data_IF_878702408290
#
_entry.id   IF_878702408290
#
_cell.length_a   1.000
_cell.length_b   1.000
_cell.length_c   1.000
_cell.angle_alpha   90.00
_cell.angle_beta   90.00
_cell.angle_gamma   90.00
#
_symmetry.space_group_name_H-M   'P 1'
#
loop_
_entity.id
_entity.type
_entity.pdbx_description
1 polymer ?
#
# COMPACT_ATOMS: atom_id res chain seq x y z
N UNK A 1 4.92 8.60 -10.73
CA UNK A 1 5.45 8.73 -9.58
C UNK A 1 4.73 9.22 -8.15
N UNK A 2 4.92 8.04 -7.52
CA UNK A 2 3.86 9.07 -6.24
C UNK A 2 5.07 8.02 -4.96
N UNK A 3 4.22 8.59 -3.63
CA UNK A 3 4.75 7.78 -2.27
C UNK A 3 3.79 6.96 -1.71
N UNK A 4 3.66 6.40 -1.31
CA UNK A 4 2.57 5.05 -0.90
C UNK A 4 2.89 4.87 0.86
N UNK A 5 2.45 5.30 1.57
CA UNK A 5 1.69 5.17 2.75
C UNK A 5 0.79 3.93 3.38
N UNK A 6 1.30 2.77 3.90
CA UNK A 6 0.15 1.93 4.98
C UNK A 6 -0.42 2.25 5.66
N UNK A 7 -2.09 1.78 5.58
CA UNK A 7 -3.00 2.71 5.50
C UNK A 7 -3.46 2.59 7.22
N UNK A 8 -3.26 3.52 7.93
CA UNK A 8 -3.31 3.80 9.14
C UNK A 8 -4.93 3.11 9.64
N UNK A 9 -5.76 3.42 8.99
CA UNK A 9 -7.20 3.48 9.48
C UNK A 9 -7.57 1.90 9.49
N UNK A 10 -6.39 1.36 8.82
CA UNK A 10 -6.59 -0.12 9.26
C UNK A 10 -6.21 -1.23 10.15
N UNK A 11 -5.60 -0.44 10.94
CA UNK A 11 -4.46 -0.65 12.41
C UNK A 11 -5.85 -0.74 13.22
N UNK A 12 -5.70 -1.64 14.16
CA UNK A 12 -6.31 -2.24 15.66
C UNK A 12 -5.28 -1.64 16.87
N UNK A 13 -5.86 -0.48 17.68
CA UNK A 13 -6.07 -0.84 19.32
C UNK A 13 -5.66 -2.00 20.43
N UNK A 14 -6.73 -3.46 19.34
CA UNK A 14 -6.97 -4.53 20.18
C UNK A 14 -5.70 -5.29 19.65
N UNK A 15 -4.90 -6.03 19.99
CA UNK A 15 -3.94 -6.87 19.64
C UNK A 15 -3.16 -6.53 18.63
N UNK A 16 -2.08 -5.73 19.05
CA UNK A 16 -1.50 -4.79 18.11
C UNK A 16 -0.47 -5.56 17.14
N UNK A 17 -0.10 -6.81 17.56
CA UNK A 17 0.72 -7.77 17.01
C UNK A 17 0.27 -7.77 15.82
N UNK A 18 -1.08 -8.18 15.70
CA UNK A 18 -1.64 -8.26 14.30
C UNK A 18 -1.16 -7.12 13.35
N UNK A 19 -1.24 -6.08 13.50
CA UNK A 19 -0.65 -4.69 13.00
C UNK A 19 0.33 -5.34 11.84
N UNK A 20 1.12 -6.13 12.50
CA UNK A 20 2.86 -6.21 11.93
C UNK A 20 2.27 -6.96 10.60
N UNK A 21 0.98 -8.02 10.43
CA UNK A 21 0.28 -8.65 9.32
C UNK A 21 -0.08 -7.72 8.25
N UNK A 22 -0.88 -7.31 8.91
CA UNK A 22 -1.76 -6.22 7.85
C UNK A 22 -0.75 -4.95 7.02
N UNK A 23 0.23 -4.45 7.85
CA UNK A 23 1.84 -3.75 7.16
C UNK A 23 2.17 -4.37 6.42
N UNK A 24 2.57 -5.99 6.35
CA UNK A 24 3.21 -6.43 5.67
C UNK A 24 2.85 -6.73 4.71
N UNK A 25 1.27 -6.53 4.34
CA UNK A 25 0.40 -7.25 2.83
C UNK A 25 -0.17 -5.73 2.14
N UNK A 26 -0.15 -5.07 3.64
CA UNK A 26 0.06 -3.45 2.79
C UNK A 26 0.79 -2.87 2.02
N UNK A 27 2.45 -2.85 2.25
CA UNK A 27 3.51 -2.87 1.70
C UNK A 27 4.12 -3.40 0.59
N UNK A 28 3.73 -4.90 0.62
CA UNK A 28 3.94 -5.92 -0.70
C UNK A 28 3.02 -5.25 -1.54
N UNK A 29 1.55 -4.93 -1.43
CA UNK A 29 0.49 -4.36 -2.20
C UNK A 29 1.29 -3.14 -3.10
N UNK A 30 2.38 -2.18 -2.36
CA UNK A 30 2.37 -0.88 -2.71
C UNK A 30 4.16 -1.11 -3.39
N UNK A 31 4.64 -2.37 -2.78
CA UNK A 31 5.89 -2.77 -3.57
C UNK A 31 5.25 -3.33 -5.12
N UNK A 32 4.73 -3.98 -5.48
CA UNK A 32 3.98 -4.97 -6.20
C UNK A 32 3.44 -3.82 -7.49
N UNK A 33 2.50 -2.60 -6.56
CA UNK A 33 2.25 -1.07 -7.75
C UNK A 33 2.89 -0.79 -8.37
N UNK A 34 4.73 -1.16 -7.69
CA UNK A 34 5.74 -0.19 -8.53
C UNK A 34 5.62 1.39 -7.76
N UNK A 35 5.45 1.46 -6.36
CA UNK A 35 5.83 3.01 -6.15
C UNK A 35 7.18 3.21 -5.67
N UNK A 36 7.70 4.20 -5.46
CA UNK A 36 9.05 4.82 -5.60
C UNK A 36 9.31 4.93 -3.83
N UNK A 37 8.40 5.61 -3.16
CA UNK A 37 8.83 5.62 -1.74
C UNK A 37 7.37 4.84 -0.94
N UNK A 38 7.84 4.42 0.05
CA UNK A 38 7.10 3.36 0.87
C UNK A 38 7.04 4.04 2.14
N UNK A 39 6.20 4.32 3.18
CA UNK A 39 6.15 4.48 5.03
C UNK A 39 4.89 3.12 5.03
N UNK A 40 5.81 2.39 6.04
CA UNK A 40 5.12 1.41 6.60
C UNK A 40 5.18 1.76 7.95
N UNK A 41 3.89 1.64 8.36
CA UNK A 41 2.82 2.02 9.65
C UNK A 41 3.68 1.38 10.88
N UNK A 42 4.03 1.34 12.21
CA UNK A 42 4.22 0.71 13.39
C UNK A 42 2.66 0.08 14.08
N UNK A 43 2.90 -0.97 14.49
CA UNK A 43 2.15 -1.79 15.12
C UNK A 43 1.09 -1.12 16.03
N UNK A 44 1.82 0.14 16.69
CA UNK A 44 1.34 0.75 18.06
C UNK A 44 1.02 2.29 17.71
N UNK A 45 0.70 2.42 16.34
CA UNK A 45 0.38 3.58 15.51
C UNK A 45 -1.63 3.54 16.42
N UNK A 46 -1.48 2.68 16.28
CA UNK A 46 -3.41 3.33 16.31
C UNK A 46 -3.54 3.55 18.10
N UNK A 47 -2.76 3.34 18.97
CA UNK A 47 -2.43 3.54 20.38
C UNK A 47 -1.56 4.95 20.64
N UNK A 48 -0.60 5.04 20.02
CA UNK A 48 0.11 6.15 20.57
C UNK A 48 1.04 6.27 19.36
N UNK A 49 2.30 7.21 19.57
CA UNK A 49 3.64 7.16 18.86
C UNK A 49 4.36 6.81 18.90
N UNK A 50 5.04 6.01 17.64
CA UNK A 50 5.42 4.54 17.56
C UNK A 50 6.85 4.86 18.40
N UNK A 51 7.26 3.40 19.33
CA UNK A 51 8.12 2.77 19.82
C UNK A 51 9.22 2.84 19.36
N UNK A 52 10.38 2.83 19.39
CA UNK A 52 11.58 2.49 18.76
C UNK A 52 11.38 1.45 18.51
N UNK A 53 11.05 0.62 19.15
CA UNK A 53 10.87 -1.54 18.70
C UNK A 53 9.93 -1.06 17.36
N UNK A 54 8.40 -0.60 17.65
CA UNK A 54 7.26 -0.60 16.85
C UNK A 54 8.12 -0.36 15.84
N UNK A 55 8.90 1.08 15.42
CA UNK A 55 9.23 1.42 14.17
C UNK A 55 10.34 0.87 13.72
N UNK A 56 11.47 -0.18 14.36
CA UNK A 56 12.01 -1.01 13.91
C UNK A 56 11.79 -1.95 13.43
N UNK A 57 10.65 -2.70 13.80
CA UNK A 57 9.90 -3.93 13.18
C UNK A 57 9.02 -2.86 11.54
N UNK A 58 8.42 -2.04 11.89
CA UNK A 58 7.92 -1.33 10.20
C UNK A 58 9.03 -1.40 9.45
N UNK A 59 10.22 -0.80 10.07
CA UNK A 59 11.71 -0.21 8.68
C UNK A 59 11.74 -2.15 8.30
N UNK A 60 12.08 -3.07 9.10
CA UNK A 60 12.16 -4.60 8.73
C UNK A 60 11.33 -5.00 7.82
N UNK A 61 10.46 -4.67 8.25
CA UNK A 61 9.18 -5.39 7.17
C UNK A 61 9.47 -4.85 5.77
N UNK A 62 10.07 -3.58 5.55
CA UNK A 62 10.13 -3.37 4.10
C UNK A 62 11.36 -3.86 3.75
N UNK A 63 12.60 -4.07 4.48
CA UNK A 63 13.45 -5.14 4.29
C UNK A 63 13.55 -6.47 3.67
N UNK A 64 13.04 -7.33 4.83
CA UNK A 64 12.51 -8.25 4.11
C UNK A 64 11.53 -8.78 2.85
N UNK A 65 10.72 -7.72 2.73
CA UNK A 65 10.65 -7.71 1.53
C UNK A 65 11.20 -7.40 0.07
N UNK A 66 12.30 -6.27 0.20
CA UNK A 66 13.22 -5.65 -0.70
C UNK A 66 13.76 -6.90 -0.96
N UNK A 67 14.65 -7.57 0.32
CA UNK A 67 15.54 -8.62 -0.01
C UNK A 67 15.26 -10.08 0.47
N UNK A 68 14.05 -10.22 0.34
CA UNK A 68 14.23 -11.66 0.88
C UNK A 68 13.14 -12.16 0.09
N UNK A 69 12.24 -11.58 -0.25
CA UNK A 69 11.00 -12.14 -1.26
C UNK A 69 10.91 -12.48 -2.66
N UNK A 70 11.86 -11.67 -2.80
CA UNK A 70 12.22 -12.08 -4.63
C UNK A 70 11.41 -11.12 -5.30
N UNK A 71 10.38 -10.42 -4.96
CA UNK A 71 9.43 -9.58 -5.64
C UNK A 71 10.27 -8.85 -6.53
N UNK A 72 11.38 -7.95 -6.28
CA UNK A 72 11.85 -6.69 -6.36
C UNK A 72 13.04 -7.30 -8.21
N UNK A 73 12.92 -8.77 -8.66
CA UNK A 73 13.87 -9.19 -9.78
C UNK A 73 13.07 -9.12 -10.96
N UNK A 74 11.70 -8.72 -10.79
CA UNK A 74 11.08 -8.80 -11.80
C UNK A 74 10.02 -7.65 -11.63
N UNK A 75 10.56 -7.04 -12.98
CA UNK A 75 9.51 -5.33 -13.00
C UNK A 75 8.13 -5.90 -13.14
N UNK A 76 6.61 -5.43 -12.48
CA UNK A 76 5.63 -5.42 -12.68
C UNK A 76 5.44 -7.22 -12.87
N UNK A 77 5.57 -7.92 -11.60
CA UNK A 77 5.52 -9.32 -11.79
C UNK A 77 3.63 -9.49 -11.96
N UNK A 78 2.89 -9.14 -11.46
CA UNK A 78 1.22 -8.82 -11.91
C UNK A 78 0.75 -9.01 -13.15
N UNK A 79 1.56 -8.36 -14.11
CA UNK A 79 1.03 -7.96 -15.74
C UNK A 79 0.92 -9.43 -16.68
N UNK A 80 -0.11 -9.20 -16.84
CA UNK A 80 -0.90 -10.38 -17.59
C UNK A 80 -1.58 -11.18 -16.44
N UNK A 81 -1.90 -10.61 -15.64
CA UNK A 81 -2.62 -11.80 -14.64
C UNK A 81 -4.04 -11.21 -14.86
N UNK A 82 -5.06 -11.73 -15.42
CA UNK A 82 -6.14 -11.83 -16.01
C UNK A 82 -7.51 -10.75 -15.04
N UNK A 83 -6.85 -11.41 -13.82
CA UNK A 83 -8.07 -11.12 -12.23
C UNK A 83 -7.45 -9.08 -12.46
N UNK A 84 -6.01 -9.00 -12.57
CA UNK A 84 -5.44 -7.88 -12.00
C UNK A 84 -5.66 -6.64 -13.37
N UNK A 85 -5.41 -7.19 -14.06
CA UNK A 85 -6.04 -6.50 -15.65
C UNK A 85 -6.96 -6.08 -15.35
N UNK A 86 -7.95 -7.11 -15.21
CA UNK A 86 -9.49 -6.33 -15.05
C UNK A 86 -10.33 -4.90 -14.27
N UNK A 87 -9.17 -5.65 -13.25
CA UNK A 87 -9.54 -4.65 -12.11
C UNK A 87 -8.68 -3.54 -12.12
N UNK A 88 -7.92 -3.47 -13.10
CA UNK A 88 -6.85 -1.89 -13.63
C UNK A 88 -7.75 -1.18 -14.07
N UNK A 89 -8.38 -1.94 -15.39
CA UNK A 89 -9.33 -1.76 -16.45
C UNK A 89 -10.40 -1.16 -15.99
N UNK A 90 -10.97 -1.55 -14.94
CA UNK A 90 -12.18 -1.20 -14.03
C UNK A 90 -12.06 -0.13 -12.93
N UNK A 91 -10.96 0.15 -12.42
CA UNK A 91 -10.49 1.39 -11.92
C UNK A 91 -10.39 2.45 -12.67
N UNK A 92 -9.87 2.40 -13.83
CA UNK A 92 -9.42 3.44 -14.94
C UNK A 92 -10.83 4.07 -15.24
N UNK A 93 -11.77 3.14 -15.85
CA UNK A 93 -12.94 3.53 -16.39
C UNK A 93 -13.66 4.45 -14.98
N UNK A 94 -14.02 3.75 -13.86
CA UNK A 94 -14.74 4.61 -12.90
C UNK A 94 -13.94 5.93 -12.30
N UNK A 95 -12.52 6.16 -12.33
CA UNK A 95 -11.46 6.76 -12.22
C UNK A 95 -12.52 8.02 -13.29
N UNK A 96 -12.19 7.66 -14.58
CA UNK A 96 -12.39 8.66 -15.77
C UNK A 96 -13.91 9.26 -16.00
N UNK A 97 -14.80 8.20 -15.56
CA UNK A 97 -16.19 8.72 -15.51
C UNK A 97 -16.58 10.05 -14.46
N UNK A 98 -15.53 9.72 -13.03
CA UNK A 98 -15.48 10.25 -12.14
C UNK A 98 -14.85 12.31 -12.49
N UNK A 99 -13.49 12.20 -13.05
CA UNK A 99 -13.27 13.25 -13.80
C UNK A 99 -14.57 13.81 -14.81
N UNK A 100 -14.94 12.84 -15.66
CA UNK A 100 -16.71 13.69 -16.40
C UNK A 100 -17.52 14.00 -15.92
N UNK A 101 -17.52 13.64 -14.68
CA UNK A 101 -18.73 14.21 -14.32
C UNK A 101 -18.02 15.66 -13.49
N UNK A 102 -17.26 15.11 -12.79
CA UNK A 102 -16.29 17.10 -12.35
C UNK A 102 -16.39 18.15 -13.45
N UNK A 103 -15.77 17.96 -14.70
CA UNK A 103 -15.73 18.72 -15.64
C UNK A 103 -17.16 19.36 -16.49
N UNK A 104 -18.27 18.52 -16.40
CA UNK A 104 -19.53 19.05 -16.71
C UNK A 104 -20.18 19.83 -14.94
N UNK A 105 -19.97 19.53 -13.94
CA UNK A 105 -19.68 20.17 -13.00
C UNK A 105 -19.10 21.78 -12.41
N UNK A 106 -18.12 21.37 -13.20
CA UNK A 106 -16.74 22.56 -13.00
C UNK A 106 -16.51 23.74 -14.10
N UNK A 107 -17.74 23.57 -15.05
CA UNK A 107 -17.54 24.20 -15.99
C UNK A 107 -18.09 25.91 -15.57
N UNK A 108 -16.75 26.59 -15.32
CA UNK A 108 -16.33 28.15 -14.74
C UNK A 108 -15.19 28.34 -14.74
#
# INVERSE_FOLDING_TARGET
RFHTQTAGVSLTAQQPEVNVARTAIEALAGVLGGTQSLHTNSMDEALALPTEKAARIALRTQQVIAHETGVTNVADPLGGSWFVEELTDEMERRATEIFEHLDRIGGG
#
